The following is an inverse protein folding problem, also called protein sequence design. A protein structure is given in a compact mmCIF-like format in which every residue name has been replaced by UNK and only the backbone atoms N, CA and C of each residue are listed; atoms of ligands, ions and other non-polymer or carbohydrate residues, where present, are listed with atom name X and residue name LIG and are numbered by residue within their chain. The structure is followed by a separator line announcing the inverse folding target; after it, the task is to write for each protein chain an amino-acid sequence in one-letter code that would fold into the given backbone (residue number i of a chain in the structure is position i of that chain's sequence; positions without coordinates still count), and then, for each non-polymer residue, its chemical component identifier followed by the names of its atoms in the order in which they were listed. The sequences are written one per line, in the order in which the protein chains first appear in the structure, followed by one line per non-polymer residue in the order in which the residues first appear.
data_IF_209294347130
#
_entry.id   IF_209294347130
#
_cell.length_a   1.000
_cell.length_b   1.000
_cell.length_c   1.000
_cell.angle_alpha   90.00
_cell.angle_beta   90.00
_cell.angle_gamma   90.00
#
_symmetry.space_group_name_H-M   'P 1'
#
loop_
_entity.id
_entity.type
_entity.pdbx_description
1 polymer ?
#
# COMPACT_ATOMS: atom_id res chain seq x y z
N UNK A 1 -3.28 0.55 -24.37
CA UNK A 1 -2.58 1.87 -24.04
C UNK A 1 -2.67 2.72 -22.75
N UNK A 2 -4.08 2.44 -21.63
CA UNK A 2 -3.92 3.06 -20.53
C UNK A 2 -3.06 2.93 -19.80
N UNK A 3 -2.78 1.82 -19.45
CA UNK A 3 -2.07 1.00 -18.52
C UNK A 3 -0.25 1.42 -18.57
N UNK A 4 0.30 1.70 -18.80
CA UNK A 4 1.54 2.46 -19.37
C UNK A 4 1.76 3.90 -18.67
N UNK A 5 -0.14 4.42 -18.98
CA UNK A 5 0.17 5.58 -18.44
C UNK A 5 -0.37 6.20 -17.10
N UNK A 6 -0.95 4.90 -16.37
CA UNK A 6 -1.28 5.17 -15.42
C UNK A 6 -0.48 4.52 -14.23
N UNK A 7 0.43 3.27 -14.59
CA UNK A 7 1.78 3.04 -14.54
C UNK A 7 3.05 4.48 -14.13
N UNK A 8 2.91 5.24 -15.15
CA UNK A 8 3.91 6.69 -14.77
C UNK A 8 3.33 7.99 -14.54
N UNK A 9 1.81 7.71 -14.28
CA UNK A 9 1.29 8.82 -13.11
C UNK A 9 1.86 8.44 -12.18
N UNK A 10 1.35 6.67 -11.75
CA UNK A 10 0.98 6.29 -10.36
C UNK A 10 3.19 6.36 -9.86
N UNK A 11 3.67 6.23 -10.49
CA UNK A 11 5.04 6.84 -10.35
C UNK A 11 5.66 7.64 -9.69
N UNK A 12 5.16 8.62 -10.47
CA UNK A 12 5.44 10.25 -10.24
C UNK A 12 4.69 10.62 -9.51
N UNK A 13 3.23 10.15 -9.06
CA UNK A 13 2.77 10.42 -7.75
C UNK A 13 3.48 9.84 -6.70
N UNK A 14 4.08 8.33 -6.38
CA UNK A 14 4.83 7.65 -5.43
C UNK A 14 5.89 8.76 -5.38
N UNK A 15 6.83 8.78 -6.22
CA UNK A 15 7.68 9.84 -5.58
C UNK A 15 7.74 11.30 -5.64
N UNK A 16 6.45 11.81 -5.94
CA UNK A 16 6.00 13.67 -4.93
C UNK A 16 5.29 13.14 -4.00
N UNK A 17 4.84 12.11 -3.49
CA UNK A 17 4.59 11.98 -2.10
C UNK A 17 5.98 11.73 -1.17
N UNK A 18 6.74 10.59 -1.21
CA UNK A 18 7.78 10.62 -1.19
C UNK A 18 8.52 12.03 -0.72
N UNK A 19 8.90 12.73 -1.50
CA UNK A 19 9.10 13.99 -1.42
C UNK A 19 8.30 14.83 -0.47
N UNK A 20 6.87 15.16 -0.73
CA UNK A 20 6.55 16.18 0.54
C UNK A 20 6.32 15.40 1.75
N UNK A 21 6.81 13.94 2.34
CA UNK A 21 6.94 13.17 3.04
C UNK A 21 8.16 13.58 3.61
N UNK A 22 9.35 14.14 3.17
CA UNK A 22 10.92 14.54 3.34
C UNK A 22 11.52 13.38 3.75
N UNK A 23 11.25 12.69 2.54
CA UNK A 23 11.77 11.03 3.05
C UNK A 23 13.11 10.99 1.74
N UNK A 24 14.75 10.16 2.41
CA UNK A 24 15.91 10.13 2.07
C UNK A 24 15.79 10.63 0.65
N UNK A 25 16.53 11.69 -0.28
CA UNK A 25 16.62 11.49 -1.46
C UNK A 25 16.87 9.96 -1.82
N UNK A 26 18.19 9.17 -1.49
CA UNK A 26 18.37 8.00 -2.26
C UNK A 26 17.55 6.65 -2.44
N UNK A 27 15.98 6.96 -1.77
CA UNK A 27 14.69 6.80 -1.44
C UNK A 27 13.73 6.55 -2.20
N UNK A 28 13.95 7.56 -2.87
CA UNK A 28 12.91 8.31 -3.38
C UNK A 28 12.07 7.72 -4.82
N UNK A 29 13.26 6.74 -5.81
CA UNK A 29 12.83 5.79 -6.38
C UNK A 29 12.13 4.71 -5.79
N UNK A 30 12.82 4.09 -4.82
CA UNK A 30 12.13 2.86 -4.34
C UNK A 30 10.80 3.22 -4.08
N UNK A 31 10.55 4.24 -3.14
CA UNK A 31 9.22 4.87 -2.73
C UNK A 31 8.46 4.92 -4.05
N UNK A 32 8.65 5.44 -5.04
CA UNK A 32 7.63 5.64 -6.42
C UNK A 32 7.84 4.54 -6.47
N UNK A 33 8.34 3.17 -6.80
CA UNK A 33 8.57 1.88 -6.95
C UNK A 33 7.42 1.26 -6.15
N UNK A 34 7.34 1.31 -5.11
CA UNK A 34 6.50 0.80 -4.05
C UNK A 34 5.32 1.14 -4.64
N UNK A 35 4.60 2.50 -4.35
CA UNK A 35 3.54 2.94 -4.82
C UNK A 35 2.75 2.27 -6.31
N UNK A 36 3.85 2.40 -6.66
CA UNK A 36 3.40 1.84 -8.00
C UNK A 36 3.12 0.64 -8.28
N UNK A 37 3.81 -0.17 -7.52
CA UNK A 37 2.95 -1.86 -7.15
C UNK A 37 1.83 -2.40 -6.85
N UNK A 38 1.84 -1.55 -6.08
CA UNK A 38 0.33 -1.63 -4.89
C UNK A 38 -0.73 -1.12 -6.05
N UNK A 39 -0.31 0.14 -6.39
CA UNK A 39 -1.34 0.65 -7.54
C UNK A 39 -1.82 -0.17 -8.79
N UNK A 40 -0.76 -0.73 -9.29
CA UNK A 40 -0.94 -1.68 -10.43
C UNK A 40 -1.55 -3.23 -10.25
N UNK A 41 -1.19 -3.62 -9.08
CA UNK A 41 -2.17 -4.90 -8.29
C UNK A 41 -3.47 -3.79 -8.17
N UNK A 42 -3.86 -2.99 -7.36
CA UNK A 42 -5.18 -2.70 -7.34
C UNK A 42 -5.61 -1.94 -9.02
N UNK A 43 -5.32 -1.42 -9.38
CA UNK A 43 -5.98 -1.27 -11.00
C UNK A 43 -6.03 -2.62 -11.65
N UNK A 44 -5.36 -3.36 -11.65
CA UNK A 44 -5.42 -5.02 -12.58
C UNK A 44 -6.26 -5.61 -12.01
N UNK A 45 -6.66 -5.70 -10.61
CA UNK A 45 -8.07 -6.20 -9.95
C UNK A 45 -8.93 -6.01 -10.35
N UNK A 46 -9.35 -4.37 -10.14
CA UNK A 46 -10.04 -4.17 -10.56
C UNK A 46 -10.61 -4.28 -11.83
N UNK A 47 -9.98 -3.62 -13.09
CA UNK A 47 -9.90 -4.20 -14.61
C UNK A 47 -10.53 -5.53 -15.06
N UNK A 48 -10.55 -6.70 -14.40
CA UNK A 48 -10.62 -7.92 -14.18
C UNK A 48 -12.18 -8.23 -13.83
N UNK A 49 -12.68 -6.83 -13.13
CA UNK A 49 -14.27 -6.82 -12.46
C UNK A 49 -14.06 -7.08 -10.90
N UNK A 50 -13.20 -7.39 -10.49
CA UNK A 50 -12.80 -7.79 -8.92
C UNK A 50 -13.13 -6.40 -8.32
N UNK A 51 -13.79 -6.75 -6.74
CA UNK A 51 -14.40 -5.69 -5.59
C UNK A 51 -12.74 -4.86 -5.42
N UNK A 52 -13.39 -3.18 -5.62
CA UNK A 52 -12.36 -2.71 -5.16
C UNK A 52 -11.70 -3.08 -3.55
N UNK A 53 -12.74 -3.14 -2.95
CA UNK A 53 -12.27 -3.64 -1.79
C UNK A 53 -11.22 -4.76 -1.01
N UNK A 54 -11.09 -5.95 -2.08
CA UNK A 54 -9.97 -6.78 -2.14
C UNK A 54 -8.87 -6.17 -2.69
N UNK A 55 -9.32 -5.55 -4.13
CA UNK A 55 -8.31 -4.94 -4.44
C UNK A 55 -7.01 -4.36 -3.80
N UNK A 56 -7.63 -3.32 -3.06
CA UNK A 56 -6.94 -2.69 -2.51
C UNK A 56 -6.84 -3.72 -1.08
N UNK A 57 -6.90 -4.49 -0.42
CA UNK A 57 -6.05 -5.28 -0.01
C UNK A 57 -5.21 -6.06 -0.32
N UNK A 58 -5.36 -6.73 -1.53
CA UNK A 58 -3.96 -6.91 -2.32
C UNK A 58 -3.03 -5.98 -2.78
N UNK A 59 -3.16 -4.80 -2.99
CA UNK A 59 -2.24 -3.54 -3.19
C UNK A 59 -1.61 -3.23 -2.00
N UNK A 60 -1.93 -3.06 -0.82
CA UNK A 60 -1.79 -2.97 0.88
C UNK A 60 -0.57 -4.13 0.92
N UNK A 61 -0.87 -5.25 0.90
CA UNK A 61 -0.70 -6.40 0.99
C UNK A 61 1.19 -6.38 -0.08
N UNK A 62 1.02 -5.80 -1.05
CA UNK A 62 2.04 -5.92 -1.93
C UNK A 62 2.90 -4.77 -1.41
N UNK A 63 2.35 -3.53 -1.24
CA UNK A 63 2.89 -2.42 -1.08
C UNK A 63 3.83 -2.55 0.44
N UNK A 64 3.47 -3.49 1.38
CA UNK A 64 4.16 -3.66 2.84
C UNK A 64 5.06 -4.91 2.53
N UNK A 65 4.55 -6.00 1.49
CA UNK A 65 6.40 -6.74 1.19
C UNK A 65 7.21 -6.15 0.88
N UNK A 66 6.99 -5.02 0.18
CA UNK A 66 7.99 -4.61 -0.88
C UNK A 66 8.88 -3.42 -0.32
N UNK A 67 8.09 -2.53 1.05
CA UNK A 67 8.36 -1.64 1.73
C UNK A 67 9.47 -2.70 2.91
N UNK A 68 8.95 -4.04 3.37
CA UNK A 68 9.46 -4.88 4.43
C UNK A 68 11.12 -5.37 3.33
N UNK A 69 10.94 -5.78 2.39
CA UNK A 69 12.33 -5.97 1.93
C UNK A 69 13.54 -4.69 1.78
N UNK A 70 12.51 -3.44 0.87
CA UNK A 70 13.77 -2.53 0.87
C UNK A 70 13.77 -2.10 2.35
N UNK A 71 13.18 -2.17 2.93
CA UNK A 71 13.71 -1.46 4.63
C UNK A 71 14.53 -2.14 5.47
N UNK A 72 14.84 -3.79 5.00
CA UNK A 72 16.15 -4.42 5.13
C UNK A 72 17.74 -3.86 4.06
N UNK A 73 16.94 -3.80 2.82
CA UNK A 73 18.35 -3.75 1.87
C UNK A 73 19.33 -1.73 2.31
N UNK A 74 18.11 -1.13 2.76
CA UNK A 74 17.75 0.20 2.82
C UNK A 74 18.78 0.64 4.29
N UNK A 75 18.31 -0.37 5.27
CA UNK A 75 18.68 -0.72 7.18
C UNK A 75 17.96 0.69 7.67
N UNK A 76 16.46 0.51 7.05
CA UNK A 76 16.15 2.41 7.38
C UNK A 76 14.29 1.58 7.63
N UNK A 77 13.91 2.48 8.54
CA UNK A 77 12.46 2.47 8.90
C UNK A 77 11.45 1.76 7.65
N UNK A 78 10.54 0.47 7.87
CA UNK A 78 9.56 0.50 6.58
C UNK A 78 8.63 1.40 6.46
N UNK A 79 8.36 2.07 7.37
CA UNK A 79 7.61 3.41 7.49
C UNK A 79 7.31 4.02 6.55
N UNK A 80 8.75 4.63 6.16
CA UNK A 80 9.01 5.24 5.06
C UNK A 80 9.13 4.92 3.33
N UNK A 81 8.94 3.90 3.00
CA UNK A 81 8.25 2.86 1.53
C UNK A 81 6.93 2.66 2.15
N UNK A 82 6.25 2.26 3.15
CA UNK A 82 5.07 1.65 2.83
C UNK A 82 4.37 3.21 3.02
N UNK A 83 4.40 4.25 3.81
CA UNK A 83 3.23 5.89 3.77
C UNK A 83 3.13 5.87 1.88
N UNK A 84 4.43 5.95 1.68
CA UNK A 84 4.44 6.79 0.36
C UNK A 84 3.88 5.81 -0.61
N UNK A 85 3.69 4.46 -0.45
CA UNK A 85 2.69 3.46 -1.50
C UNK A 85 1.37 3.76 -1.15
N UNK A 86 0.81 3.61 0.55
CA UNK A 86 -0.53 3.23 0.61
C UNK A 86 -0.95 4.97 0.75
N UNK A 87 -0.51 5.82 0.92
CA UNK A 87 -1.58 6.91 0.59
C UNK A 87 -2.09 7.17 -0.89
N UNK A 88 -1.51 6.39 -1.92
CA UNK A 88 -2.55 6.71 -3.29
C UNK A 88 -3.09 5.43 -3.11
N UNK A 89 -3.38 4.45 -2.06
CA UNK A 89 -4.74 3.57 -2.16
C UNK A 89 -5.52 4.23 -0.66
N UNK A 90 -5.16 4.84 0.05
CA UNK A 90 -6.45 5.36 0.87
C UNK A 90 -7.72 6.50 0.20
N UNK A 91 -8.55 6.06 0.55
CA UNK A 91 -9.75 6.33 -0.20
C UNK A 91 -10.40 7.74 0.32
N UNK A 92 -8.92 8.85 0.11
CA UNK A 92 -9.50 10.06 0.82
C UNK A 92 -10.53 10.72 -0.22
N UNK A 93 -11.04 10.54 -1.42
CA UNK A 93 -11.79 11.39 -2.21
C UNK A 93 -13.54 11.02 -1.66
N UNK A 94 -13.84 9.75 -1.25
CA UNK A 94 -14.75 8.99 -0.61
C UNK A 94 -14.98 10.09 0.33
N UNK A 95 -13.76 9.38 1.71
CA UNK A 95 -14.01 10.08 2.38
C UNK A 95 -14.32 11.77 2.37
N UNK A 96 -13.94 12.48 1.83
CA UNK A 96 -14.18 13.89 1.93
C UNK A 96 -15.95 14.19 1.22
N UNK A 97 -15.82 13.12 -0.11
CA UNK A 97 -17.84 13.18 -0.64
C UNK A 97 -18.43 12.34 0.45
N UNK A 98 -18.05 11.48 1.48
CA UNK A 98 -19.00 11.57 2.63
C UNK A 98 -19.33 12.63 3.49
N UNK A 99 -18.18 13.45 3.57
CA UNK A 99 -18.14 14.73 4.64
C UNK A 99 -18.85 15.72 3.90
N UNK A 100 -18.88 16.02 2.42
CA UNK A 100 -19.92 16.99 1.77
C UNK A 100 -21.11 16.67 1.90
N UNK A 101 -21.95 15.24 1.64
CA UNK A 101 -22.91 14.58 1.10
C UNK A 101 -23.28 15.11 2.76
N UNK A 102 -22.67 14.84 3.84
CA UNK A 102 -23.91 15.29 5.15
C UNK A 102 -23.72 16.70 5.42
N UNK A 103 -22.66 17.63 4.66
CA UNK A 103 -23.19 18.93 4.86
C UNK A 103 -24.48 19.56 3.78
N UNK A 104 -24.13 19.02 3.15
CA UNK A 104 -25.45 19.23 1.63
C UNK A 104 -26.95 18.52 2.31
N UNK A 105 -26.97 17.87 3.17
CA UNK A 105 -28.07 16.98 3.55
C UNK A 105 -28.73 15.97 3.55
N UNK A 106 -27.83 15.42 1.97
CA UNK A 106 -27.85 14.01 1.61
C UNK A 106 -27.01 13.10 2.10
N UNK A 107 -28.24 12.39 3.44
CA UNK A 107 -27.31 11.40 4.64
C UNK A 107 -27.35 10.07 3.74
N UNK A 108 -28.23 9.93 2.63
CA UNK A 108 -28.53 8.40 2.02
C UNK A 108 -27.18 8.31 1.34
N UNK A 109 -26.38 9.06 0.36
CA UNK A 109 -25.26 9.24 -0.24
C UNK A 109 -24.12 9.72 0.70
N UNK A 110 -24.05 9.93 2.02
CA UNK A 110 -22.90 9.93 2.70
C UNK A 110 -22.97 8.99 3.39
N UNK A 111 -23.66 8.13 3.96
CA UNK A 111 -23.70 6.74 4.23
C UNK A 111 -23.18 5.90 3.44
N UNK A 112 -23.62 5.39 2.06
CA UNK A 112 -22.87 5.04 1.41
C UNK A 112 -21.39 5.18 0.74
N UNK A 113 -20.88 6.59 1.01
CA UNK A 113 -19.38 6.94 0.50
C UNK A 113 -18.54 6.94 2.03
N UNK A 114 -18.99 6.90 3.11
CA UNK A 114 -18.46 6.88 4.26
C UNK A 114 -18.66 5.06 4.65
N UNK A 115 -19.48 4.53 4.42
CA UNK A 115 -19.26 2.76 4.17
C UNK A 115 -18.02 2.00 3.58
N UNK A 116 -17.68 2.61 1.93
CA UNK A 116 -16.86 2.08 1.41
C UNK A 116 -15.88 3.24 1.71
N UNK A 117 -15.34 3.98 2.01
CA UNK A 117 -14.57 4.47 3.00
C UNK A 117 -14.31 3.41 4.12
N UNK A 118 -14.52 3.07 4.84
CA UNK A 118 -14.53 2.44 5.93
C UNK A 118 -13.71 1.38 5.23
N UNK A 119 -14.33 0.25 4.14
CA UNK A 119 -14.42 -0.77 3.99
C UNK A 119 -12.64 -1.10 3.45
N UNK A 120 -12.11 0.02 2.68
CA UNK A 120 -11.39 0.62 2.16
C UNK A 120 -10.24 0.55 3.05
N UNK A 121 -10.33 1.41 3.51
CA UNK A 121 -9.29 1.73 5.09
C UNK A 121 -9.10 0.49 5.39
N UNK A 122 -10.30 -0.43 5.68
CA UNK A 122 -10.53 -1.53 6.83
C UNK A 122 -9.60 -2.28 6.27
N UNK A 123 -9.59 -2.81 4.41
CA UNK A 123 -8.87 -3.52 3.48
C UNK A 123 -7.14 -3.34 3.80
N UNK A 124 -7.22 -2.20 3.99
CA UNK A 124 -5.81 -1.51 3.73
C UNK A 124 -5.32 -2.02 5.20
N UNK A 125 -5.76 -1.65 6.43
CA UNK A 125 -5.20 -2.13 7.43
C UNK A 125 -4.77 -3.78 8.04
N UNK A 126 -5.90 -4.62 7.43
CA UNK A 126 -5.68 -6.02 7.39
C UNK A 126 -4.74 -6.18 5.85
N UNK A 127 -4.33 -6.16 5.21
CA UNK A 127 -3.52 -6.17 4.06
C UNK A 127 -2.27 -5.93 4.69
N UNK A 128 -1.87 -4.38 5.22
CA UNK A 128 -0.41 -4.61 6.33
C UNK A 128 -0.48 -5.21 7.09
N UNK A 129 -1.24 -5.58 7.84
CA UNK A 129 -1.13 -7.01 9.42
C UNK A 129 -0.75 -7.86 8.62
N UNK A 130 -1.57 -8.23 7.81
CA UNK A 130 -1.27 -9.51 7.13
C UNK A 130 0.13 -9.74 6.47
N UNK A 131 0.28 -8.87 5.85
CA UNK A 131 1.58 -8.92 5.63
C UNK A 131 2.93 -9.01 5.96
N UNK A 132 2.59 -8.26 7.41
CA UNK A 132 4.05 -8.00 8.54
C UNK A 132 3.58 -9.59 9.47
N UNK A 133 2.78 -10.25 9.37
CA UNK A 133 2.86 -11.49 9.95
C UNK A 133 3.51 -12.31 8.97
N UNK A 134 2.98 -12.57 7.24
CA UNK A 134 3.92 -13.30 6.26
C UNK A 134 5.54 -12.43 6.41
N UNK A 135 5.96 -11.53 6.30
CA UNK A 135 7.11 -11.29 6.63
C UNK A 135 7.84 -11.79 7.77
N UNK A 136 7.25 -11.60 8.90
CA UNK A 136 8.11 -12.61 10.24
C UNK A 136 8.08 -13.68 10.04
N UNK A 137 7.17 -14.76 9.65
CA UNK A 137 7.24 -15.86 9.64
C UNK A 137 8.78 -16.76 8.77
N UNK A 138 8.02 -15.86 7.44
CA UNK A 138 9.65 -15.66 6.68
C UNK A 138 10.72 -15.82 7.17
N UNK A 139 11.04 -14.67 8.29
CA UNK A 139 11.85 -14.17 8.48
C UNK A 139 12.85 -15.07 9.83
N UNK A 140 11.85 -15.57 10.32
CA UNK A 140 11.91 -16.50 11.52
C UNK A 140 12.41 -18.01 10.95
N UNK A 141 11.96 -18.48 9.84
CA UNK A 141 11.78 -19.54 9.56
C UNK A 141 13.50 -19.57 8.77
N UNK A 142 13.96 -18.49 7.81
CA UNK A 142 15.14 -18.29 7.34
C UNK A 142 16.71 -18.14 8.43
N UNK A 143 15.86 -17.69 9.41
CA UNK A 143 16.95 -17.01 10.82
C UNK A 143 17.12 -18.98 11.45
N UNK A 144 16.18 -19.68 11.46
CA UNK A 144 16.27 -20.96 12.60
C UNK A 144 17.18 -21.77 11.67
N UNK A 145 17.49 -21.85 9.91
CA UNK A 145 18.01 -22.37 8.77
C UNK A 145 19.54 -22.05 9.21
N UNK A 146 19.89 -20.82 9.19
CA UNK A 146 21.50 -20.33 9.17
C UNK A 146 21.65 -20.53 10.72
N UNK A 147 20.89 -20.72 11.95
CA UNK A 147 21.32 -21.30 13.24
C UNK A 147 22.17 -22.53 13.17
N UNK A 148 21.27 -23.71 12.36
CA UNK A 148 21.45 -25.06 12.27
C UNK A 148 22.52 -25.10 11.14
N UNK A 149 23.13 -24.55 10.32
CA UNK A 149 24.12 -24.61 9.45
C UNK A 149 25.37 -23.93 10.07
N UNK A 150 25.12 -23.38 11.22
CA UNK A 150 26.57 -23.01 12.12
C UNK A 150 27.03 -23.80 12.96
N UNK A 151 25.80 -24.91 13.73
CA UNK A 151 25.88 -25.71 14.50
C UNK A 151 26.32 -26.91 13.86
N UNK A 152 26.51 -27.22 12.67
CA UNK A 152 26.86 -28.71 12.01
C UNK A 152 28.11 -28.65 11.45
N UNK A 153 29.23 -27.68 11.53
CA UNK A 153 30.99 -26.97 11.26
C UNK A 153 31.07 -26.83 12.78
#
# INVERSE_FOLDING_TARGET
MHWAIETLVAFIGGVSFSVLFNTPTRTLISCGLVGTSGYMVHSMYVGFGGDPVQATFFGAFVIAIAAHLLARSYRMPMIIFSVSGIIMLVPGSRAFNAMLNVVENDYLSALSYAGEALMISGAIAMGLVFAEVFMQLIFNLLRTRKSKKQASL
#
